data_IF_113118930114
#
_entry.id   IF_113118930114
#
_cell.length_a   1.000
_cell.length_b   1.000
_cell.length_c   1.000
_cell.angle_alpha   90.00
_cell.angle_beta   90.00
_cell.angle_gamma   90.00
#
_symmetry.space_group_name_H-M   'P 1'
#
loop_
_entity.id
_entity.type
_entity.pdbx_description
1 polymer ?
#
# COMPACT_ATOMS: atom_id res chain seq x y z
N UNK A 1 11.72 26.60 21.88
CA UNK A 1 10.56 25.04 21.90
C UNK A 1 11.48 24.57 23.36
N UNK A 2 10.27 24.57 24.27
CA UNK A 2 10.50 23.63 25.53
C UNK A 2 11.16 21.81 25.02
N UNK A 3 12.06 21.91 26.10
CA UNK A 3 12.60 20.18 26.11
C UNK A 3 11.37 19.22 26.25
N UNK A 4 10.05 19.57 26.40
CA UNK A 4 9.43 18.25 26.62
C UNK A 4 8.57 18.27 25.21
N UNK A 5 8.30 19.89 24.68
CA UNK A 5 8.31 19.43 23.50
C UNK A 5 8.98 18.92 22.06
N UNK A 6 9.82 19.07 22.52
CA UNK A 6 11.03 18.25 21.59
C UNK A 6 11.51 16.82 21.71
N UNK A 7 11.68 16.41 23.44
CA UNK A 7 10.86 14.69 23.45
C UNK A 7 9.28 14.00 22.87
N UNK A 8 8.48 14.56 23.15
CA UNK A 8 7.74 14.42 22.19
C UNK A 8 7.55 14.20 20.77
N UNK A 9 8.19 15.29 20.37
CA UNK A 9 8.33 15.51 18.92
C UNK A 9 9.22 14.23 18.38
N UNK A 10 10.39 13.68 18.80
CA UNK A 10 11.36 12.53 18.60
C UNK A 10 10.33 11.16 18.91
N UNK A 11 9.77 11.61 19.82
CA UNK A 11 8.74 9.83 19.63
C UNK A 11 7.69 9.68 19.16
N UNK A 12 6.82 10.79 18.97
CA UNK A 12 5.97 10.95 17.77
C UNK A 12 6.70 10.58 16.40
N UNK A 13 8.11 11.24 16.02
CA UNK A 13 8.60 10.73 14.51
C UNK A 13 9.35 9.37 14.69
N UNK A 14 9.77 8.86 15.74
CA UNK A 14 10.08 7.62 15.80
C UNK A 14 8.95 6.68 15.66
N UNK A 15 7.53 6.66 16.45
CA UNK A 15 6.51 5.68 16.15
C UNK A 15 5.98 6.20 14.71
N UNK A 16 5.89 7.16 14.00
CA UNK A 16 5.40 7.78 12.73
C UNK A 16 6.75 7.00 11.42
N UNK A 17 7.56 6.89 11.77
CA UNK A 17 8.48 6.24 10.65
C UNK A 17 8.15 4.61 10.48
N UNK A 18 7.65 4.08 11.64
CA UNK A 18 7.18 2.78 11.49
C UNK A 18 5.76 2.56 11.19
N UNK A 19 4.99 3.46 11.42
CA UNK A 19 3.94 3.43 11.16
C UNK A 19 3.32 3.57 9.59
N UNK A 20 3.85 4.46 8.73
CA UNK A 20 3.72 4.94 7.88
C UNK A 20 4.21 4.15 6.39
N UNK A 21 5.85 3.25 6.82
CA UNK A 21 5.52 1.96 5.54
C UNK A 21 4.79 1.17 5.82
N UNK A 22 3.91 0.57 7.20
CA UNK A 22 3.14 -0.36 7.39
C UNK A 22 1.94 -0.04 6.59
N UNK A 23 1.17 1.32 6.77
CA UNK A 23 0.09 2.23 6.35
C UNK A 23 0.58 1.92 4.78
N UNK A 24 1.33 1.84 4.15
CA UNK A 24 1.84 1.89 3.03
C UNK A 24 1.29 0.46 2.18
N UNK A 25 2.24 -0.21 2.86
CA UNK A 25 2.21 -1.71 2.22
C UNK A 25 0.66 -2.50 2.37
N UNK A 26 -0.15 -1.59 3.44
CA UNK A 26 -1.49 -2.28 3.89
C UNK A 26 -2.18 -1.86 3.09
N UNK A 27 -2.33 -0.56 2.39
CA UNK A 27 -3.13 0.34 1.54
C UNK A 27 -3.09 -0.43 -0.04
N UNK A 28 -2.36 -1.20 -0.37
CA UNK A 28 -2.06 -1.69 -1.72
C UNK A 28 -3.13 -2.84 -1.68
N UNK A 29 -3.81 -3.15 -0.87
CA UNK A 29 -4.54 -4.33 -1.25
C UNK A 29 -6.57 -2.92 -1.44
N UNK A 30 -6.73 -2.54 -0.61
CA UNK A 30 -8.21 -2.04 -1.12
C UNK A 30 -8.01 -1.14 -2.17
N UNK A 31 -6.66 -0.41 -2.69
CA UNK A 31 -6.32 -0.43 -3.94
C UNK A 31 -6.35 -0.85 -4.48
N UNK A 32 -5.64 -2.48 -4.84
CA UNK A 32 -5.99 -3.17 -5.94
C UNK A 32 -7.50 -4.05 -6.35
N UNK A 33 -7.94 -3.97 -4.65
CA UNK A 33 -9.43 -4.25 -4.97
C UNK A 33 -10.41 -3.78 -6.08
N UNK A 34 -10.59 -1.94 -5.61
CA UNK A 34 -10.63 -1.43 -6.27
C UNK A 34 -10.78 -0.90 -7.67
N UNK A 35 -9.68 -1.56 -8.02
CA UNK A 35 -9.00 -1.21 -9.78
C UNK A 35 -9.42 -2.56 -10.44
N UNK A 36 -9.30 -3.34 -10.01
CA UNK A 36 -10.11 -4.67 -10.74
C UNK A 36 -11.49 -5.52 -10.54
N UNK A 37 -11.78 -4.82 -10.92
CA UNK A 37 -13.69 -6.00 -11.52
C UNK A 37 -13.60 -6.82 -12.28
N UNK A 38 -14.59 -7.62 -12.37
CA UNK A 38 -15.30 -8.90 -12.77
C UNK A 38 -15.04 -8.42 -14.50
N UNK A 39 -14.75 -7.06 -14.77
CA UNK A 39 -14.85 -6.72 -16.25
C UNK A 39 -13.24 -6.60 -16.67
N UNK A 40 -12.20 -6.86 -15.36
CA UNK A 40 -11.29 -6.24 -15.77
C UNK A 40 -10.32 -5.30 -15.18
N UNK A 41 -9.92 -3.62 -15.56
CA UNK A 41 -9.56 -2.41 -15.25
C UNK A 41 -10.91 -1.62 -14.96
N UNK A 42 -10.99 -1.08 -13.63
CA UNK A 42 -12.09 -0.07 -13.98
C UNK A 42 -11.67 0.93 -14.85
N UNK A 43 -13.04 1.13 -15.66
CA UNK A 43 -13.04 2.15 -16.58
C UNK A 43 -12.91 3.91 -16.09
N UNK A 44 -13.22 4.06 -15.12
CA UNK A 44 -13.11 5.36 -14.42
C UNK A 44 -11.81 6.01 -14.09
N UNK A 45 -10.75 4.92 -13.91
CA UNK A 45 -9.64 5.16 -13.32
C UNK A 45 -8.66 5.55 -15.15
N UNK A 46 -8.53 6.97 -14.93
CA UNK A 46 -7.61 6.76 -15.93
C UNK A 46 -5.82 6.22 -16.22
N UNK A 47 -5.24 6.33 -17.53
CA UNK A 47 -4.00 5.63 -17.12
C UNK A 47 -3.29 5.81 -16.95
N UNK A 48 -3.09 7.17 -16.88
CA UNK A 48 -2.21 8.12 -15.77
C UNK A 48 -2.34 8.10 -13.92
N UNK A 49 -3.60 7.63 -13.94
CA UNK A 49 -4.05 7.47 -12.53
C UNK A 49 -3.39 5.98 -12.21
N UNK A 50 -3.29 5.22 -12.99
CA UNK A 50 -3.14 3.57 -13.11
C UNK A 50 -1.26 3.74 -12.80
N UNK A 51 -0.97 4.37 -13.94
CA UNK A 51 0.90 4.72 -14.36
C UNK A 51 1.45 4.88 -12.73
N UNK A 52 0.69 6.15 -12.14
CA UNK A 52 1.50 6.82 -10.83
C UNK A 52 1.08 5.70 -10.01
N UNK A 53 -0.09 5.16 -9.63
CA UNK A 53 0.23 3.95 -8.68
C UNK A 53 0.99 2.93 -8.54
N UNK A 54 1.34 2.30 -9.99
CA UNK A 54 1.74 1.03 -10.55
C UNK A 54 3.98 2.20 -10.13
N UNK A 55 4.02 3.34 -10.23
CA UNK A 55 5.02 3.69 -9.78
C UNK A 55 5.31 3.72 -8.11
N UNK A 56 4.04 4.81 -7.60
CA UNK A 56 3.68 4.71 -5.76
C UNK A 56 4.17 2.97 -5.08
N UNK A 57 3.57 1.91 -6.03
CA UNK A 57 3.62 0.57 -4.86
C UNK A 57 4.96 -0.11 -6.08
N UNK A 58 6.03 0.53 -6.79
CA UNK A 58 6.71 -0.01 -7.25
C UNK A 58 7.91 -1.14 -6.18
N UNK A 59 8.76 -0.15 -5.04
CA UNK A 59 8.64 -1.12 -4.25
C UNK A 59 8.15 -2.48 -3.80
N UNK A 60 6.72 -2.43 -3.58
CA UNK A 60 6.17 -3.55 -2.75
C UNK A 60 5.75 -4.40 -3.66
N UNK A 61 5.80 -4.03 -5.26
CA UNK A 61 5.54 -5.38 -6.03
C UNK A 61 7.05 -5.77 -6.56
N UNK A 62 8.27 -4.93 -6.22
CA UNK A 62 9.60 -5.33 -6.12
C UNK A 62 9.93 -6.65 -5.53
N UNK A 63 9.60 -6.07 -3.87
CA UNK A 63 9.60 -7.39 -3.01
C UNK A 63 8.62 -8.31 -3.34
N UNK A 64 7.59 -8.20 -3.52
CA UNK A 64 6.38 -9.33 -3.64
C UNK A 64 6.86 -10.38 -5.02
N UNK A 65 7.06 -9.56 -6.00
CA UNK A 65 8.05 -10.49 -7.17
C UNK A 65 9.40 -10.74 -6.49
N UNK A 66 10.11 -10.59 -5.99
CA UNK A 66 11.43 -11.36 -5.71
C UNK A 66 11.31 -12.38 -4.39
N UNK A 67 10.05 -12.85 -4.14
CA UNK A 67 9.81 -13.77 -2.79
C UNK A 67 8.37 -14.14 -3.10
N UNK A 68 8.21 -15.44 -2.97
CA UNK A 68 7.77 -16.43 -3.83
C UNK A 68 6.65 -16.49 -2.44
N UNK A 69 6.42 -16.42 -0.91
CA UNK A 69 6.06 -16.17 -0.48
C UNK A 69 5.41 -15.17 0.22
N UNK A 70 5.59 -14.10 -0.29
CA UNK A 70 5.17 -12.81 -0.43
C UNK A 70 4.18 -12.77 -1.52
N UNK A 71 4.85 -13.48 -2.94
CA UNK A 71 3.73 -13.69 -3.79
C UNK A 71 2.31 -14.02 -3.39
N UNK A 72 2.41 -15.63 -2.47
CA UNK A 72 1.28 -15.36 -2.22
C UNK A 72 0.67 -15.37 -1.44
N UNK A 73 1.25 -14.14 -0.60
CA UNK A 73 0.68 -13.73 0.50
C UNK A 73 -0.53 -12.19 -0.10
N UNK A 74 0.48 -11.61 -1.02
CA UNK A 74 -0.15 -10.42 -1.42
C UNK A 74 -1.32 -11.09 -2.62
N UNK A 75 -1.04 -11.97 -3.47
CA UNK A 75 -2.22 -12.90 -4.20
C UNK A 75 -3.45 -12.92 -2.82
N UNK A 76 -3.64 -13.70 -2.09
CA UNK A 76 -4.85 -13.79 -0.98
C UNK A 76 -5.00 -12.58 -0.32
N UNK A 77 -4.30 -11.21 0.14
CA UNK A 77 -4.84 -10.08 0.04
C UNK A 77 -5.45 -9.65 -1.00
N UNK A 78 -4.90 -9.32 -1.99
CA UNK A 78 -5.92 -8.92 -3.39
C UNK A 78 -6.94 -9.46 -3.35
N UNK A 79 -7.37 -10.68 -3.11
CA UNK A 79 -7.89 -11.39 -3.23
C UNK A 79 -9.31 -10.93 -2.52
N UNK A 80 -8.72 -11.28 -0.85
CA UNK A 80 -9.48 -10.92 -0.05
C UNK A 80 -10.46 -9.72 -0.08
N UNK A 81 -9.79 -8.28 -0.25
CA UNK A 81 -9.76 -7.04 -1.23
C UNK A 81 -11.39 -6.81 -1.81
N UNK A 82 -10.80 -7.49 -2.50
CA UNK A 82 -11.64 -7.94 -4.50
C UNK A 82 -13.40 -8.76 -3.80
N UNK A 83 -13.26 -9.47 -2.27
CA UNK A 83 -14.96 -10.23 -2.42
C UNK A 83 -15.56 -8.97 -1.24
N UNK A 84 -14.95 -8.05 -0.60
CA UNK A 84 -15.47 -7.27 0.14
C UNK A 84 -15.79 -6.08 -0.51
N UNK A 85 -15.21 -5.11 -1.64
CA UNK A 85 -15.56 -4.01 -2.34
C UNK A 85 -16.32 -4.83 -3.39
#
# INVERSE_FOLDING_TARGET
MSENKRSFLKDFVYGFILLLPMLYVLSIGPVSGYLHTPSGLRADVSPEAIARLKSFYAPVNWAVNSNDSLMIIAGKYAQFWHRIL
#
